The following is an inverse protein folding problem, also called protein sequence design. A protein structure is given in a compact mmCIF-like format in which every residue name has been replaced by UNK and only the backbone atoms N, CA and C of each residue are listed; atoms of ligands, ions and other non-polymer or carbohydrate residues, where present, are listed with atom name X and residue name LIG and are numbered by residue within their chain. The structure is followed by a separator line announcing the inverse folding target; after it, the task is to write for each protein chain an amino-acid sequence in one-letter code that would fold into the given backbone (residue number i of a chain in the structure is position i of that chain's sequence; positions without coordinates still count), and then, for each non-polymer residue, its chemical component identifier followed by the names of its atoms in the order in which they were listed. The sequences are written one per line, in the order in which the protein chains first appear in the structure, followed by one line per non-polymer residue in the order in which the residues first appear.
data_IF_879390638570
#
_entry.id   IF_879390638570
#
_cell.length_a   1.000
_cell.length_b   1.000
_cell.length_c   1.000
_cell.angle_alpha   90.00
_cell.angle_beta   90.00
_cell.angle_gamma   90.00
#
_symmetry.space_group_name_H-M   'P 1'
#
loop_
_entity.id
_entity.type
_entity.pdbx_description
1 polymer ?
#
# COMPACT_ATOMS: atom_id res chain seq x y z
N UNK A 1 20.36 -28.48 -5.42
CA UNK A 1 19.56 -27.12 -5.78
C UNK A 1 18.65 -26.68 -5.23
N UNK A 2 18.62 -25.74 -4.00
CA UNK A 2 17.52 -25.53 -3.10
C UNK A 2 16.40 -24.68 -4.12
N UNK A 3 15.32 -25.27 -3.83
CA UNK A 3 14.10 -25.10 -4.85
C UNK A 3 13.40 -23.96 -3.83
N UNK A 4 13.67 -22.72 -4.77
CA UNK A 4 12.77 -21.84 -4.44
C UNK A 4 11.78 -21.67 -3.77
N UNK A 5 10.42 -21.73 -3.23
CA UNK A 5 9.34 -21.85 -2.88
C UNK A 5 8.05 -21.37 -3.28
N UNK A 6 8.20 -20.62 -4.24
CA UNK A 6 7.35 -20.14 -5.76
C UNK A 6 6.24 -21.21 -6.32
N UNK A 7 6.64 -22.37 -6.35
CA UNK A 7 5.97 -23.20 -6.95
C UNK A 7 4.76 -23.79 -6.40
N UNK A 8 4.59 -23.71 -5.20
CA UNK A 8 3.14 -23.84 -4.58
C UNK A 8 2.80 -22.31 -3.77
N UNK A 9 3.31 -21.69 -4.29
CA UNK A 9 2.61 -20.21 -3.79
C UNK A 9 1.13 -20.21 -4.59
N UNK A 10 0.77 -19.20 -3.88
CA UNK A 10 -0.92 -18.95 -4.49
C UNK A 10 -0.32 -18.16 -5.81
N UNK A 11 -0.75 -17.56 -6.77
CA UNK A 11 -0.64 -16.53 -7.82
C UNK A 11 -1.61 -15.20 -7.20
N UNK A 12 -0.55 -14.42 -7.41
CA UNK A 12 -0.80 -12.70 -6.43
C UNK A 12 -2.31 -12.40 -6.96
N UNK A 13 -2.80 -13.03 -8.30
CA UNK A 13 -4.31 -12.12 -8.61
C UNK A 13 -5.10 -13.10 -7.63
N UNK A 14 -4.92 -14.12 -6.99
CA UNK A 14 -5.75 -15.31 -6.57
C UNK A 14 -5.82 -14.52 -4.92
N UNK A 15 -5.12 -13.69 -4.73
CA UNK A 15 -5.30 -12.86 -3.73
C UNK A 15 -6.28 -12.22 -3.43
N UNK A 16 -6.64 -11.87 -4.05
CA UNK A 16 -8.03 -10.65 -4.34
C UNK A 16 -8.18 -9.59 -2.94
N UNK A 17 -8.70 -10.13 -2.16
CA UNK A 17 -9.08 -9.16 -1.46
C UNK A 17 -8.90 -9.70 0.30
N UNK A 18 -7.67 -10.81 0.44
CA UNK A 18 -7.45 -11.97 1.46
C UNK A 18 -5.91 -10.77 1.79
N UNK A 19 -5.53 -9.49 1.91
CA UNK A 19 -4.86 -8.86 2.15
C UNK A 19 -5.58 -7.52 2.89
N UNK A 20 -6.45 -7.33 2.76
CA UNK A 20 -7.28 -6.44 3.42
C UNK A 20 -7.40 -6.28 5.00
N UNK A 21 -6.89 -5.37 5.80
CA UNK A 21 -6.20 -5.17 7.15
C UNK A 21 -7.77 -5.70 8.07
N UNK A 22 -7.67 -7.00 9.06
CA UNK A 22 -8.50 -7.17 9.80
C UNK A 22 -9.41 -6.00 10.56
N UNK A 23 -10.46 -6.02 11.32
CA UNK A 23 -10.78 -5.28 12.21
C UNK A 23 -10.17 -5.25 13.57
N UNK A 24 -9.72 -3.92 13.78
CA UNK A 24 -8.58 -4.14 14.96
C UNK A 24 -7.81 -4.03 14.72
N UNK A 25 -6.66 -4.12 13.75
CA UNK A 25 -5.36 -4.15 13.40
C UNK A 25 -4.83 -2.84 13.96
N UNK A 26 -3.56 -3.04 14.13
CA UNK A 26 -2.80 -1.86 14.90
C UNK A 26 -2.32 -1.22 13.85
N UNK A 27 -2.37 -1.16 12.82
CA UNK A 27 -2.45 -0.97 11.15
C UNK A 27 -3.01 0.24 10.90
N UNK A 28 -4.05 0.53 11.44
CA UNK A 28 -5.23 1.01 10.97
C UNK A 28 -4.36 2.49 10.94
N UNK A 29 -4.91 3.23 9.82
CA UNK A 29 -3.96 4.65 10.00
C UNK A 29 -2.90 5.06 10.14
N UNK A 30 -1.81 3.99 10.36
CA UNK A 30 0.06 4.06 10.83
C UNK A 30 0.58 4.89 9.52
N UNK A 31 -0.13 4.92 8.11
CA UNK A 31 0.97 5.28 7.42
C UNK A 31 1.21 7.00 7.08
N UNK A 32 2.37 7.20 6.87
CA UNK A 32 2.92 8.61 6.44
C UNK A 32 2.20 8.72 5.18
N UNK A 33 2.39 9.98 5.02
CA UNK A 33 2.24 10.79 3.89
C UNK A 33 3.33 10.44 2.91
N UNK A 34 3.71 9.71 1.89
CA UNK A 34 4.99 9.79 1.46
C UNK A 34 5.42 11.38 0.50
N UNK A 35 4.73 11.74 0.14
CA UNK A 35 4.92 13.26 -0.28
C UNK A 35 5.22 13.87 0.38
N UNK A 36 5.29 14.26 1.60
CA UNK A 36 5.96 14.87 2.51
C UNK A 36 7.25 14.42 3.19
N UNK A 37 7.90 13.76 2.97
CA UNK A 37 9.32 12.89 2.85
C UNK A 37 10.48 14.47 2.45
N UNK A 38 11.02 14.61 3.40
CA UNK A 38 12.14 15.26 2.68
C UNK A 38 13.23 14.80 1.70
N UNK A 39 13.68 15.80 0.80
CA UNK A 39 14.91 15.47 0.20
C UNK A 39 14.38 14.25 -1.13
N UNK A 40 13.05 14.26 -1.40
CA UNK A 40 12.69 13.91 -2.68
C UNK A 40 13.04 14.69 -3.91
N UNK A 41 13.43 14.13 -5.16
CA UNK A 41 13.33 14.69 -6.47
C UNK A 41 11.78 14.92 -6.63
N UNK A 42 11.67 16.32 -7.25
CA UNK A 42 10.51 16.80 -7.59
C UNK A 42 9.94 16.12 -8.91
N UNK A 43 10.62 15.50 -9.51
CA UNK A 43 9.70 14.52 -10.26
C UNK A 43 9.65 13.51 -9.62
N UNK A 44 10.01 12.86 -8.73
CA UNK A 44 9.40 11.52 -8.02
C UNK A 44 8.45 12.04 -7.44
N UNK A 45 8.25 13.01 -6.73
CA UNK A 45 7.18 14.06 -6.31
C UNK A 45 6.17 13.94 -6.64
N UNK A 46 5.87 13.63 -7.95
CA UNK A 46 5.40 14.87 -9.33
C UNK A 46 4.16 12.94 -9.37
N UNK A 47 5.43 12.27 -9.43
CA UNK A 47 4.81 11.01 -10.20
C UNK A 47 3.92 10.09 -8.62
N UNK A 48 4.57 10.35 -7.73
CA UNK A 48 4.16 9.93 -6.54
C UNK A 48 3.01 10.02 -6.21
N UNK A 49 2.31 11.07 -6.30
CA UNK A 49 0.74 11.62 -6.36
C UNK A 49 -0.15 11.23 -6.51
N UNK A 50 0.07 10.76 -8.08
CA UNK A 50 -0.70 10.35 -8.74
C UNK A 50 -1.10 8.92 -8.54
N UNK A 51 -0.36 8.20 -7.62
CA UNK A 51 -0.68 6.65 -6.73
C UNK A 51 -1.20 6.72 -5.34
N UNK A 52 -0.58 7.79 -4.73
CA UNK A 52 -0.42 7.51 -3.25
C UNK A 52 -1.45 7.49 -2.67
N UNK A 53 -2.57 8.16 -3.38
CA UNK A 53 -4.12 8.88 -2.60
C UNK A 53 -4.94 7.87 -2.90
N UNK A 54 -5.18 6.78 -3.24
CA UNK A 54 -5.56 5.89 -3.48
C UNK A 54 -5.64 4.42 -3.60
N UNK A 55 -6.51 3.62 -2.83
CA UNK A 55 -5.84 2.40 -2.70
C UNK A 55 -6.17 1.74 -4.28
N UNK A 56 -5.37 -0.10 -4.05
CA UNK A 56 -5.90 -1.15 -5.11
C UNK A 56 -7.08 -0.87 -5.52
N UNK A 57 -8.36 -0.76 -4.83
CA UNK A 57 -9.86 -1.24 -5.08
C UNK A 57 -10.25 0.08 -5.50
N UNK A 58 -9.08 0.96 -5.22
CA UNK A 58 -10.24 2.67 -5.53
C UNK A 58 -10.53 3.48 -4.50
N UNK A 59 -10.44 2.87 -3.61
CA UNK A 59 -10.77 3.85 -2.26
C UNK A 59 -9.80 4.67 -1.66
N UNK A 60 -10.33 5.90 -1.35
CA UNK A 60 -9.85 7.37 -1.27
C UNK A 60 -8.73 6.82 0.05
N UNK A 61 -7.95 7.26 -0.12
CA UNK A 61 -6.39 7.78 1.26
C UNK A 61 -6.51 9.08 1.86
N UNK A 62 -6.84 9.08 3.44
CA UNK A 62 -6.46 10.50 3.31
C UNK A 62 -5.08 11.20 3.05
N UNK A 63 -5.24 12.78 2.85
CA UNK A 63 -4.39 13.69 2.40
C UNK A 63 -3.25 13.99 3.95
N UNK A 64 -1.98 13.61 3.87
CA UNK A 64 -1.22 14.53 4.99
C UNK A 64 -0.92 13.51 5.81
N UNK A 65 -1.52 11.97 5.79
CA UNK A 65 -1.22 11.11 6.44
C UNK A 65 -2.66 9.84 7.19
N UNK A 66 -2.17 8.73 8.27
CA UNK A 66 -3.05 8.27 8.75
C UNK A 66 -3.90 7.53 7.61
N UNK A 67 -3.07 6.86 6.28
CA UNK A 67 -3.41 6.17 5.64
C UNK A 67 -3.05 5.04 6.16
N UNK A 68 -3.56 3.65 5.37
CA UNK A 68 -3.37 2.61 6.30
C UNK A 68 -1.81 1.87 5.14
N UNK A 69 -0.95 1.05 5.98
CA UNK A 69 0.16 0.63 5.47
C UNK A 69 0.19 -0.48 4.27
N UNK A 70 0.29 -0.52 3.44
CA UNK A 70 -0.07 -1.93 2.40
C UNK A 70 -1.01 -1.14 1.03
N UNK A 71 -1.53 -2.43 0.33
CA UNK A 71 -2.65 -1.88 -1.05
C UNK A 71 -3.53 -1.72 -0.74
N UNK A 72 -3.98 -2.13 0.31
CA UNK A 72 -5.83 -1.92 0.87
C UNK A 72 -5.93 -0.68 1.80
N UNK A 73 -7.10 0.07 1.85
CA UNK A 73 -7.64 0.84 2.72
C UNK A 73 -8.84 0.60 3.47
N UNK A 74 -8.63 0.73 5.02
CA UNK A 74 -10.02 0.18 5.81
C UNK A 74 -11.15 1.04 5.57
#
# INVERSE_FOLDING_TARGET
MTQYGYFSALPPLQLGNDLILQPGSPAYGKGIDPSTLSGLPSAILSDLKNYIYTDINGKARPLGGGSDPGAYQH
#
